data_IF_641774824512
#
_entry.id   IF_641774824512
#
_cell.length_a   1.000
_cell.length_b   1.000
_cell.length_c   1.000
_cell.angle_alpha   90.00
_cell.angle_beta   90.00
_cell.angle_gamma   90.00
#
_symmetry.space_group_name_H-M   'P 1'
#
loop_
_entity.id
_entity.type
_entity.pdbx_description
1 polymer ?
#
# COMPACT_ATOMS: atom_id res chain seq x y z
N UNK A 1 5.07 12.60 -8.70
CA UNK A 1 6.31 12.38 -8.10
C UNK A 1 6.41 10.81 -7.76
N UNK A 2 7.71 10.51 -7.53
CA UNK A 2 8.71 9.37 -7.50
C UNK A 2 9.11 9.27 -6.16
N UNK A 3 9.00 8.39 -5.76
CA UNK A 3 9.49 8.17 -4.22
C UNK A 3 10.43 6.65 -4.33
N UNK A 4 11.71 6.84 -4.13
CA UNK A 4 13.02 6.07 -3.81
C UNK A 4 13.20 5.59 -2.38
N UNK A 5 12.86 3.86 -1.31
CA UNK A 5 12.78 3.73 -0.55
C UNK A 5 13.72 2.73 -0.26
N UNK A 6 14.59 2.59 0.38
CA UNK A 6 15.64 1.55 1.01
C UNK A 6 15.41 0.96 2.06
N UNK A 7 15.78 -0.45 2.04
CA UNK A 7 15.50 -1.25 3.23
C UNK A 7 16.32 -2.29 3.42
N UNK A 8 16.69 -2.44 4.85
CA UNK A 8 17.77 -3.45 5.33
C UNK A 8 17.02 -4.82 5.79
N UNK A 9 17.55 -5.67 5.31
CA UNK A 9 16.97 -6.77 5.56
C UNK A 9 17.94 -7.98 5.79
N UNK A 10 17.37 -9.60 6.42
CA UNK A 10 18.28 -10.60 6.19
C UNK A 10 18.25 -11.56 4.69
N UNK A 11 16.73 -11.45 4.89
CA UNK A 11 16.46 -12.42 3.68
C UNK A 11 14.54 -11.75 3.33
N UNK A 12 14.69 -11.63 2.26
CA UNK A 12 13.75 -11.13 1.35
C UNK A 12 12.32 -12.17 1.38
N UNK A 13 11.43 -12.65 1.76
CA UNK A 13 9.97 -13.75 1.61
C UNK A 13 9.98 -13.90 0.18
N UNK A 14 9.56 -14.59 -0.61
CA UNK A 14 9.49 -14.53 -1.82
C UNK A 14 7.78 -14.05 -1.93
N UNK A 15 7.14 -13.91 -1.19
CA UNK A 15 5.93 -13.10 -1.13
C UNK A 15 5.66 -12.02 -0.97
N UNK A 16 7.37 -11.09 -0.89
CA UNK A 16 7.50 -10.01 -0.48
C UNK A 16 6.37 -9.04 -1.33
N UNK A 17 6.14 -9.16 -2.43
CA UNK A 17 4.83 -8.36 -2.82
C UNK A 17 3.48 -8.28 -1.85
N UNK A 18 3.35 -9.11 -1.37
CA UNK A 18 1.91 -8.80 -0.57
C UNK A 18 2.27 -8.20 0.79
N UNK A 19 3.44 -8.66 1.37
CA UNK A 19 3.92 -7.83 2.46
C UNK A 19 4.30 -6.18 2.33
N UNK A 20 4.69 -5.30 0.96
CA UNK A 20 4.93 -4.17 0.85
C UNK A 20 3.27 -3.52 0.73
N UNK A 21 2.39 -4.60 -0.05
CA UNK A 21 1.34 -3.91 -0.07
C UNK A 21 0.38 -3.67 1.21
N UNK A 22 0.71 -4.07 2.17
CA UNK A 22 0.26 -4.65 3.60
C UNK A 22 0.89 -3.22 4.11
N UNK A 23 2.14 -3.03 4.00
CA UNK A 23 2.97 -1.71 4.67
C UNK A 23 2.27 -0.68 4.10
N UNK A 24 2.20 -0.77 2.70
CA UNK A 24 1.79 0.88 2.06
C UNK A 24 0.05 0.95 2.34
N UNK A 25 -0.59 -0.12 2.49
CA UNK A 25 -1.71 0.17 3.43
C UNK A 25 -1.91 0.62 5.01
N UNK A 26 -0.62 0.01 5.67
CA UNK A 26 -0.49 0.32 6.89
C UNK A 26 0.00 2.17 7.07
N UNK A 27 0.92 2.10 6.56
CA UNK A 27 1.54 3.47 6.27
C UNK A 27 0.29 4.73 6.22
N UNK A 28 -0.07 4.29 4.92
CA UNK A 28 -1.33 5.45 4.43
C UNK A 28 -2.62 5.45 5.38
N UNK A 29 -2.73 4.57 6.45
CA UNK A 29 -3.63 4.76 7.73
C UNK A 29 -3.34 5.11 8.52
N UNK A 30 -1.89 5.10 8.89
CA UNK A 30 -1.47 5.87 9.48
C UNK A 30 -1.04 7.33 9.93
N UNK A 31 -0.92 7.71 8.61
CA UNK A 31 -0.91 9.04 7.43
C UNK A 31 -2.16 10.12 7.89
N UNK A 32 -3.27 9.41 6.63
CA UNK A 32 -4.26 9.67 6.69
C UNK A 32 -5.43 8.74 6.66
N UNK A 33 -5.97 7.87 7.79
CA UNK A 33 -6.85 6.91 7.83
C UNK A 33 -7.82 7.40 6.70
N UNK A 34 -8.33 9.07 6.55
CA UNK A 34 -10.12 9.20 5.77
C UNK A 34 -9.55 8.90 4.21
N UNK A 35 -7.95 9.15 4.12
CA UNK A 35 -7.66 9.13 2.26
C UNK A 35 -7.37 7.70 1.82
N UNK A 36 -7.13 6.74 3.05
CA UNK A 36 -7.24 5.54 2.81
C UNK A 36 -8.04 4.10 2.72
N UNK A 37 -9.57 5.26 3.29
CA UNK A 37 -10.65 4.64 3.21
C UNK A 37 -10.89 4.77 1.91
N UNK A 38 -11.23 6.07 1.30
CA UNK A 38 -11.47 6.47 -0.17
C UNK A 38 -10.75 5.94 -1.17
N UNK A 39 -9.43 5.27 -0.99
CA UNK A 39 -8.47 4.40 -2.14
C UNK A 39 -8.74 3.45 -1.72
N UNK A 40 -9.71 2.36 -0.95
CA UNK A 40 -10.11 1.06 -0.56
C UNK A 40 -11.14 0.42 -0.71
N UNK A 41 -11.85 1.28 -0.29
CA UNK A 41 -13.33 0.94 -0.36
C UNK A 41 -14.19 2.09 -1.24
N UNK A 42 -14.95 0.99 -2.48
CA UNK A 42 -15.75 1.59 -3.22
C UNK A 42 -17.37 1.70 -3.12
N UNK A 43 -18.06 1.97 -3.21
CA UNK A 43 -19.32 1.66 -2.86
C UNK A 43 -19.73 0.77 -2.05
N UNK A 44 -19.02 0.20 -0.73
CA UNK A 44 -18.99 -0.61 0.35
C UNK A 44 -18.11 -1.74 -0.18
N UNK A 45 -17.58 -1.87 -1.30
CA UNK A 45 -17.04 -2.78 -2.03
C UNK A 45 -15.38 -2.79 -1.64
N UNK A 46 -14.45 -3.69 -0.60
CA UNK A 46 -12.90 -3.72 -1.01
C UNK A 46 -12.43 -3.61 -1.63
N UNK A 47 -11.57 -2.99 -2.85
CA UNK A 47 -10.64 -2.82 -3.33
C UNK A 47 -11.11 -2.96 -4.86
N UNK A 48 -12.61 -2.60 -5.26
CA UNK A 48 -12.36 -2.67 -6.80
C UNK A 48 -12.30 -1.63 -7.75
N UNK A 49 -11.69 0.00 -7.21
CA UNK A 49 -10.92 0.77 -7.93
C UNK A 49 -9.61 0.81 -7.88
N UNK A 50 -9.43 1.44 -9.19
CA UNK A 50 -8.15 1.47 -9.65
C UNK A 50 -7.26 2.32 -9.09
N UNK A 51 -6.16 1.94 -8.46
CA UNK A 51 -5.02 3.23 -7.61
C UNK A 51 -4.45 3.92 -8.56
N UNK A 52 -4.14 4.91 -8.22
CA UNK A 52 -3.60 6.39 -8.28
C UNK A 52 -2.30 6.51 -8.62
N UNK A 53 -1.76 5.10 -7.96
CA UNK A 53 -0.30 4.87 -7.80
C UNK A 53 0.04 3.48 -8.14
N UNK A 54 1.46 3.72 -8.21
CA UNK A 54 1.98 2.10 -8.41
C UNK A 54 3.32 1.74 -7.55
N UNK A 55 4.05 0.64 -7.29
CA UNK A 55 5.27 0.30 -6.59
C UNK A 55 5.85 -0.92 -7.66
N UNK A 56 7.33 -0.88 -7.40
CA UNK A 56 7.99 -1.81 -7.17
C UNK A 56 9.53 -2.27 -6.26
#
# INVERSE_FOLDING_TARGET
MRLKVSFTCKVIPLSYRFIFVSFIKEALKTSNAVYAENLYVFENKPNKKSKNFTFS
#
